data_IF_277234253363
#
_entry.id   IF_277234253363
#
_cell.length_a   1.000
_cell.length_b   1.000
_cell.length_c   1.000
_cell.angle_alpha   90.00
_cell.angle_beta   90.00
_cell.angle_gamma   90.00
#
_symmetry.space_group_name_H-M   'P 1'
#
loop_
_entity.id
_entity.type
_entity.pdbx_description
1 polymer ?
#
# COMPACT_ATOMS: atom_id res chain seq x y z
N UNK A 1 12.81 8.98 23.10
CA UNK A 1 14.74 7.97 22.52
C UNK A 1 13.70 6.85 22.40
N UNK A 2 13.66 6.27 20.83
CA UNK A 2 13.02 5.11 20.61
C UNK A 2 14.03 4.20 20.25
N UNK A 3 14.22 2.70 20.49
CA UNK A 3 14.51 1.39 19.88
C UNK A 3 14.13 0.92 18.85
N UNK A 4 14.72 1.40 17.14
CA UNK A 4 14.25 0.57 15.83
C UNK A 4 15.25 -0.23 15.21
N UNK A 5 14.89 -1.25 14.23
CA UNK A 5 14.92 -2.35 14.03
C UNK A 5 14.66 -2.00 12.63
N UNK A 6 16.04 -1.83 11.54
CA UNK A 6 15.69 -2.08 10.31
C UNK A 6 16.04 -3.01 9.82
N UNK A 7 15.28 -3.70 8.80
CA UNK A 7 15.62 -4.49 7.85
C UNK A 7 15.22 -4.52 6.45
N UNK A 8 16.55 -4.61 5.65
CA UNK A 8 16.63 -4.10 4.47
C UNK A 8 17.99 -4.90 3.82
N UNK A 9 17.62 -5.05 2.90
CA UNK A 9 18.80 -5.88 2.11
C UNK A 9 19.41 -5.07 1.21
N UNK A 10 19.37 -3.60 1.04
CA UNK A 10 19.65 -2.63 0.14
C UNK A 10 20.75 -1.54 1.30
N UNK A 11 22.06 -2.31 1.32
CA UNK A 11 23.33 -1.37 2.28
C UNK A 11 23.11 0.26 1.77
N UNK A 12 22.63 0.87 0.90
CA UNK A 12 22.26 2.25 0.97
C UNK A 12 21.16 3.16 1.49
N UNK A 13 20.16 2.60 1.50
CA UNK A 13 18.86 2.79 1.91
C UNK A 13 18.86 2.38 3.37
N UNK A 14 19.46 1.10 4.10
CA UNK A 14 20.10 0.64 5.54
C UNK A 14 20.95 2.02 5.96
N UNK A 15 21.89 2.39 5.46
CA UNK A 15 22.59 3.16 5.86
C UNK A 15 21.57 4.69 5.78
N UNK A 16 20.78 4.70 5.04
CA UNK A 16 20.19 6.00 4.85
C UNK A 16 19.34 6.58 5.70
N UNK A 17 18.65 5.58 5.86
CA UNK A 17 17.75 5.36 7.18
C UNK A 17 17.93 5.18 8.76
N UNK A 18 19.45 4.25 9.15
CA UNK A 18 19.79 4.91 9.81
C UNK A 18 20.29 5.81 10.47
N UNK A 19 21.33 6.76 9.37
CA UNK A 19 21.53 8.37 9.95
C UNK A 19 20.29 8.75 10.19
N UNK A 20 19.52 9.24 9.28
CA UNK A 20 18.24 9.67 9.57
C UNK A 20 17.45 9.50 11.12
N UNK A 21 17.58 8.36 11.39
CA UNK A 21 16.76 8.10 12.46
C UNK A 21 17.93 8.28 14.00
N UNK A 22 19.22 7.91 13.72
CA UNK A 22 20.07 8.16 14.59
C UNK A 22 20.06 10.29 14.52
N UNK A 23 20.44 10.60 14.04
CA UNK A 23 19.97 12.68 13.91
C UNK A 23 19.13 12.72 14.17
N UNK A 24 17.44 11.82 14.62
CA UNK A 24 16.73 11.75 15.11
C UNK A 24 16.49 12.24 16.85
N UNK A 25 17.81 11.26 16.59
CA UNK A 25 17.64 10.69 18.25
C UNK A 25 16.96 9.17 19.20
N UNK A 26 17.17 8.43 18.00
CA UNK A 26 16.92 7.09 17.76
C UNK A 26 17.53 6.41 18.37
N UNK A 27 17.94 5.07 18.55
CA UNK A 27 18.83 4.13 18.90
C UNK A 27 18.01 2.68 17.66
N UNK A 28 19.10 2.96 16.92
CA UNK A 28 18.76 2.28 15.82
C UNK A 28 19.94 0.41 15.88
N UNK A 29 19.27 -0.46 15.78
CA UNK A 29 19.85 -1.80 15.07
C UNK A 29 19.48 -1.98 13.82
N UNK A 30 20.40 -2.36 12.72
CA UNK A 30 20.35 -2.79 11.42
C UNK A 30 20.66 -4.68 10.96
N UNK A 31 19.64 -5.16 10.35
CA UNK A 31 19.78 -6.33 9.47
C UNK A 31 19.64 -5.96 8.02
N UNK A 32 20.44 -7.10 7.58
CA UNK A 32 20.60 -7.08 5.85
C UNK A 32 19.48 -8.29 4.93
N UNK A 33 19.27 -8.72 6.22
CA UNK A 33 17.85 -10.14 5.39
C UNK A 33 17.06 -10.21 6.76
N UNK A 34 16.08 -10.76 6.72
CA UNK A 34 14.59 -11.20 7.18
C UNK A 34 15.22 -12.19 8.48
N UNK A 35 16.24 -12.99 7.95
CA UNK A 35 16.69 -14.19 9.11
C UNK A 35 17.79 -13.51 10.12
N UNK A 36 18.37 -12.21 9.58
CA UNK A 36 19.07 -11.57 10.73
C UNK A 36 18.15 -10.82 11.82
N UNK A 37 17.39 -10.04 10.95
CA UNK A 37 16.37 -9.39 11.71
C UNK A 37 15.59 -10.49 12.63
N UNK A 38 15.28 -11.20 12.32
CA UNK A 38 14.29 -11.74 13.30
C UNK A 38 15.46 -12.41 14.35
N UNK A 39 16.69 -13.46 14.04
CA UNK A 39 18.17 -13.48 15.16
C UNK A 39 17.73 -12.15 16.25
N UNK A 40 17.97 -10.92 15.67
CA UNK A 40 18.19 -9.92 16.44
C UNK A 40 16.58 -9.59 17.21
N UNK A 41 15.51 -9.62 16.63
CA UNK A 41 14.36 -9.30 17.38
C UNK A 41 14.10 -10.76 18.29
N UNK A 42 14.55 -11.66 18.09
CA UNK A 42 14.55 -12.83 19.27
C UNK A 42 15.57 -12.74 20.68
N UNK A 43 16.40 -11.98 19.94
CA UNK A 43 17.58 -11.64 21.39
C UNK A 43 17.55 -10.96 21.88
N UNK A 44 16.67 -9.57 21.04
CA UNK A 44 15.72 -8.67 21.91
C UNK A 44 14.25 -7.95 21.56
N UNK A 45 13.50 -7.93 22.50
CA UNK A 45 12.20 -8.02 21.76
C UNK A 45 11.67 -6.67 22.23
N UNK A 46 12.49 -5.57 23.13
CA UNK A 46 12.16 -4.32 23.26
C UNK A 46 12.42 -3.48 22.33
N UNK A 47 12.46 -3.60 21.01
CA UNK A 47 11.93 -2.47 19.91
C UNK A 47 10.84 -1.91 19.99
N UNK A 48 10.57 -0.40 19.79
CA UNK A 48 9.45 -0.05 19.95
C UNK A 48 8.91 0.02 18.48
N UNK A 49 9.96 -0.13 17.65
CA UNK A 49 9.36 -0.02 16.33
C UNK A 49 10.14 -0.61 15.44
N UNK A 50 9.79 -1.41 14.13
CA UNK A 50 10.81 -2.30 13.31
C UNK A 50 10.01 -1.15 11.81
N UNK A 51 11.23 -1.20 11.42
CA UNK A 51 11.40 -0.55 9.70
C UNK A 51 11.61 -2.03 8.38
N UNK A 52 10.58 -2.29 8.06
CA UNK A 52 10.64 -3.75 7.23
C UNK A 52 10.63 -3.71 5.67
N UNK A 53 12.28 -3.91 4.99
CA UNK A 53 11.95 -3.81 3.54
C UNK A 53 10.50 -5.19 3.09
N UNK A 54 9.29 -5.12 2.09
CA UNK A 54 8.57 -5.71 1.51
C UNK A 54 9.51 -7.07 1.06
N UNK A 55 10.36 -6.57 0.02
CA UNK A 55 10.86 -7.45 -0.74
C UNK A 55 12.73 -7.84 -0.59
N UNK A 56 12.93 -9.01 -0.08
CA UNK A 56 14.03 -9.48 0.45
C UNK A 56 14.52 -10.77 -0.04
N UNK A 57 15.81 -10.71 -0.45
CA UNK A 57 16.02 -12.44 -0.87
C UNK A 57 15.63 -12.95 0.13
N UNK A 58 15.02 -14.35 0.31
CA UNK A 58 14.83 -15.34 1.04
C UNK A 58 13.79 -15.15 1.85
N UNK A 59 13.63 -14.45 3.43
CA UNK A 59 12.40 -14.67 4.01
C UNK A 59 11.81 -12.80 3.66
N UNK A 60 10.64 -12.87 2.96
CA UNK A 60 10.17 -11.99 2.58
C UNK A 60 10.23 -10.88 3.86
N UNK A 61 9.18 -9.75 3.57
CA UNK A 61 8.91 -8.64 4.83
C UNK A 61 7.66 -8.89 5.41
N UNK A 62 6.27 -9.82 4.69
CA UNK A 62 5.26 -9.77 4.79
C UNK A 62 5.47 -11.60 6.24
N UNK A 63 6.40 -12.25 5.64
CA UNK A 63 6.57 -13.53 6.63
C UNK A 63 7.81 -13.08 7.72
N UNK A 64 8.63 -12.02 7.65
CA UNK A 64 9.34 -11.57 8.78
C UNK A 64 8.34 -11.16 9.86
N UNK A 65 7.02 -10.47 8.95
CA UNK A 65 6.42 -9.60 10.31
C UNK A 65 5.34 -10.46 11.04
N UNK A 66 5.12 -11.74 9.97
CA UNK A 66 4.48 -12.75 10.19
C UNK A 66 4.75 -13.46 11.60
N UNK A 67 6.22 -13.74 11.50
CA UNK A 67 7.41 -14.17 12.69
C UNK A 67 7.52 -13.55 14.01
N UNK A 68 7.38 -11.99 13.29
CA UNK A 68 7.84 -11.02 14.63
C UNK A 68 5.83 -11.18 15.60
N UNK A 69 5.08 -10.93 14.64
CA UNK A 69 3.29 -11.16 15.75
C UNK A 69 3.48 -12.31 16.01
N UNK A 70 4.16 -13.56 16.10
CA UNK A 70 3.89 -14.85 17.14
C UNK A 70 4.61 -14.40 18.20
N UNK A 71 6.11 -13.28 18.18
CA UNK A 71 6.38 -13.35 19.10
C UNK A 71 6.03 -12.31 20.07
N UNK A 72 5.80 -11.08 19.36
CA UNK A 72 5.30 -9.87 20.02
C UNK A 72 3.94 -8.98 19.03
N UNK A 73 3.13 -9.61 19.53
CA UNK A 73 1.25 -9.21 18.63
C UNK A 73 1.45 -7.99 18.55
N UNK A 74 1.59 -6.93 19.51
CA UNK A 74 1.68 -6.07 19.52
C UNK A 74 2.71 -4.80 19.01
N UNK A 75 3.86 -5.79 18.31
CA UNK A 75 4.34 -5.08 17.63
C UNK A 75 4.59 -3.69 16.86
N UNK A 76 4.92 -2.44 16.90
CA UNK A 76 4.38 -1.43 15.74
C UNK A 76 5.70 -1.92 14.61
N UNK A 77 5.16 -2.28 13.17
CA UNK A 77 6.33 -2.35 12.06
C UNK A 77 5.55 -1.27 11.14
N UNK A 78 6.40 -0.41 10.13
CA UNK A 78 6.49 0.14 9.22
C UNK A 78 6.92 -0.69 7.75
N UNK A 79 5.75 -1.22 7.02
CA UNK A 79 6.69 -2.30 5.65
C UNK A 79 7.42 -0.63 4.61
N UNK A 80 8.28 -1.25 4.40
CA UNK A 80 8.77 -0.36 3.35
C UNK A 80 8.94 -0.94 1.82
N UNK A 81 8.18 -0.23 0.99
CA UNK A 81 8.25 -0.88 -0.33
C UNK A 81 8.28 -0.24 -1.26
N UNK A 82 9.40 -0.67 -3.11
CA UNK A 82 8.82 -0.08 -4.14
C UNK A 82 8.07 -0.05 -5.21
N UNK A 83 6.94 -1.28 -4.28
CA UNK A 83 5.67 -0.97 -5.18
C UNK A 83 4.41 -1.00 -4.24
N UNK A 84 4.17 0.41 -4.12
CA UNK A 84 2.99 0.70 -3.31
C UNK A 84 1.99 0.52 -4.18
N UNK A 85 1.32 -0.62 -3.71
CA UNK A 85 -0.21 -1.03 -4.75
C UNK A 85 -0.84 -1.33 -3.51
N UNK A 86 -2.25 -1.31 -3.76
CA UNK A 86 -3.10 -1.67 -2.66
C UNK A 86 -3.16 -2.90 -2.04
N UNK A 87 -3.22 -4.06 -2.50
CA UNK A 87 -2.62 -5.51 -2.92
C UNK A 87 -1.80 -5.58 -1.13
N UNK A 88 -0.38 -4.51 -1.43
CA UNK A 88 0.66 -5.02 -0.50
C UNK A 88 0.40 -3.96 0.93
N UNK A 89 -0.51 -2.80 0.91
CA UNK A 89 -1.15 -2.32 1.72
C UNK A 89 -2.35 -3.04 2.45
N UNK A 90 -3.08 -3.89 1.87
CA UNK A 90 -4.15 -4.90 2.54
C UNK A 90 -3.35 -6.06 3.08
N UNK A 91 -2.44 -6.40 2.47
CA UNK A 91 -1.69 -7.72 3.30
C UNK A 91 -1.23 -7.23 4.42
N UNK A 92 -0.61 -6.39 4.19
CA UNK A 92 0.56 -5.98 5.20
C UNK A 92 -0.44 -5.03 6.56
N UNK A 93 -1.54 -4.87 6.16
CA UNK A 93 -3.08 -4.44 7.23
C UNK A 93 -3.31 -5.98 8.07
N UNK A 94 -4.05 -6.40 6.87
CA UNK A 94 -4.22 -8.35 7.40
C UNK A 94 -3.47 -8.99 8.11
N UNK A 95 -1.96 -8.79 7.95
CA UNK A 95 -1.21 -8.88 8.58
C UNK A 95 -0.80 -8.56 9.95
N UNK A 96 -1.06 -7.18 10.28
CA UNK A 96 -1.49 -6.65 11.43
C UNK A 96 -0.18 -5.11 11.34
N UNK A 97 0.20 -5.41 10.72
CA UNK A 97 0.97 -3.60 10.88
C UNK A 97 0.71 -2.44 10.93
N UNK A 98 1.66 -1.63 11.93
CA UNK A 98 1.15 0.13 12.05
C UNK A 98 0.86 0.78 10.74
N UNK A 99 2.08 0.80 9.88
CA UNK A 99 1.91 1.66 8.57
C UNK A 99 3.03 0.83 7.52
N UNK A 100 3.24 1.61 6.54
CA UNK A 100 3.58 1.23 5.22
C UNK A 100 4.43 2.86 4.87
N UNK A 101 5.65 2.69 4.38
CA UNK A 101 6.24 3.44 3.52
C UNK A 101 6.56 3.13 2.21
N UNK A 102 6.39 4.02 1.34
CA UNK A 102 6.56 3.80 -0.45
C UNK A 102 8.12 4.34 -0.41
N UNK A 103 9.30 3.46 -0.90
CA UNK A 103 10.37 3.68 -1.44
C UNK A 103 9.84 4.17 -2.86
N UNK A 104 10.66 5.53 -3.24
CA UNK A 104 11.85 6.36 -2.67
C UNK A 104 11.18 7.16 -1.67
N UNK A 105 11.76 7.58 -0.42
CA UNK A 105 11.13 8.40 -0.22
C UNK A 105 11.58 9.14 0.66
N UNK A 106 11.63 10.32 1.14
CA UNK A 106 12.48 11.74 1.67
C UNK A 106 12.49 11.41 3.19
N UNK A 107 14.00 11.89 3.56
CA UNK A 107 14.42 11.66 4.91
C UNK A 107 13.32 12.37 5.88
N UNK A 108 12.70 13.30 5.10
CA UNK A 108 11.43 14.20 6.38
C UNK A 108 10.21 13.16 6.19
N UNK A 109 9.65 12.44 4.95
CA UNK A 109 8.77 11.23 5.26
C UNK A 109 8.71 10.32 5.60
N UNK A 110 10.25 10.08 6.05
CA UNK A 110 10.60 8.77 7.09
C UNK A 110 10.67 9.45 8.70
N UNK A 111 10.78 10.08 9.05
CA UNK A 111 10.56 10.72 10.25
C UNK A 111 8.96 10.81 10.47
N UNK A 112 8.64 11.70 9.98
CA UNK A 112 6.60 11.32 10.01
C UNK A 112 6.46 10.30 10.31
N UNK A 113 6.82 9.29 9.73
CA UNK A 113 5.73 7.78 9.28
C UNK A 113 6.10 7.51 10.70
N UNK A 114 7.86 7.48 11.00
CA UNK A 114 8.06 6.90 12.55
C UNK A 114 7.66 7.68 13.74
N UNK A 115 7.34 9.18 13.64
CA UNK A 115 6.53 9.73 14.56
C UNK A 115 5.31 9.47 14.60
N UNK A 116 4.35 9.31 14.02
CA UNK A 116 2.88 8.71 13.66
C UNK A 116 2.92 7.31 14.11
N UNK A 117 4.17 6.89 13.82
CA UNK A 117 3.82 4.97 13.96
C UNK A 117 3.96 5.25 15.92
N UNK A 118 4.87 5.61 16.23
CA UNK A 118 5.49 5.76 17.66
C UNK A 118 3.89 6.18 18.36
N UNK A 119 3.50 7.23 17.97
CA UNK A 119 2.47 7.59 18.82
C UNK A 119 1.05 7.98 18.84
N UNK A 120 1.30 6.87 17.54
CA UNK A 120 -0.05 5.90 17.61
C UNK A 120 -0.28 5.12 19.47
N UNK A 121 -1.25 5.01 20.02
CA UNK A 121 -2.03 4.67 20.87
C UNK A 121 -1.78 2.44 20.83
N UNK A 122 -1.02 1.87 21.47
CA UNK A 122 -1.32 0.62 21.06
C UNK A 122 -2.32 0.47 21.86
N UNK A 123 -3.23 0.30 20.98
CA UNK A 123 -4.25 -0.43 20.60
C UNK A 123 -4.31 -1.92 20.19
N UNK A 124 -4.75 -2.92 20.73
CA UNK A 124 -4.91 -4.26 20.96
C UNK A 124 -6.25 -3.86 18.96
N UNK A 125 -5.35 -4.88 17.78
CA UNK A 125 -5.67 -5.09 16.88
C UNK A 125 -7.57 -4.45 16.34
N UNK A 126 -7.50 -3.01 16.03
CA UNK A 126 -8.81 -2.66 15.37
C UNK A 126 -8.50 -2.30 14.13
N UNK A 127 -8.83 -3.41 12.94
CA UNK A 127 -9.17 -3.31 11.82
C UNK A 127 -9.12 -1.63 11.31
N UNK A 128 -8.51 -1.08 10.79
CA UNK A 128 -8.77 0.23 10.47
C UNK A 128 -9.15 0.32 9.39
N UNK A 129 -10.18 0.84 8.84
CA UNK A 129 -11.29 1.12 8.08
C UNK A 129 -10.46 1.82 6.73
N UNK A 130 -10.62 0.70 5.33
CA UNK A 130 -9.58 0.81 3.70
C UNK A 130 -9.79 2.69 3.54
N UNK A 131 -10.78 3.02 3.80
CA UNK A 131 -11.09 4.43 3.60
C UNK A 131 -10.45 5.77 4.20
N UNK A 132 -9.79 5.41 5.50
CA UNK A 132 -9.20 6.27 6.20
C UNK A 132 -7.70 6.60 5.49
N UNK A 133 -6.90 5.40 4.91
CA UNK A 133 -5.54 4.87 4.83
C UNK A 133 -5.65 5.57 3.00
N UNK A 134 -6.43 5.51 2.43
CA UNK A 134 -6.69 5.83 0.85
C UNK A 134 -6.06 7.22 1.03
N UNK A 135 -6.05 8.12 1.97
CA UNK A 135 -6.08 9.58 1.94
C UNK A 135 -4.73 10.00 1.49
N UNK A 136 -3.71 9.57 2.12
CA UNK A 136 -2.15 9.73 1.71
C UNK A 136 -1.36 9.29 0.10
N UNK A 137 -2.26 8.58 -0.84
CA UNK A 137 -1.78 8.52 -1.89
C UNK A 137 -1.83 9.68 -2.89
N UNK A 138 -0.68 10.76 -2.58
CA UNK A 138 -0.56 11.85 -3.36
C UNK A 138 0.23 11.58 -4.87
N UNK A 139 0.97 10.21 -5.07
CA UNK A 139 1.59 10.27 -6.51
C UNK A 139 1.54 8.86 -6.35
N UNK A 140 1.47 7.87 -7.91
CA UNK A 140 2.04 6.35 -8.23
C UNK A 140 3.06 7.05 -9.09
N UNK A 141 4.28 6.17 -9.05
CA UNK A 141 5.69 6.14 -10.22
C UNK A 141 5.56 4.80 -10.71
N UNK A 142 5.49 4.73 -12.21
CA UNK A 142 5.48 3.54 -12.92
C UNK A 142 6.40 3.99 -14.10
N UNK A 143 7.82 3.16 -14.29
CA UNK A 143 8.48 3.23 -15.75
C UNK A 143 8.77 4.96 -16.17
N UNK A 144 9.03 5.39 -14.99
CA UNK A 144 9.13 6.96 -14.75
C UNK A 144 7.73 8.02 -15.45
N UNK A 145 6.88 7.25 -15.12
CA UNK A 145 5.34 8.10 -15.43
C UNK A 145 5.24 7.88 -13.48
N UNK A 146 4.25 9.24 -13.53
CA UNK A 146 3.70 9.21 -12.31
C UNK A 146 2.70 9.80 -11.70
N UNK A 147 1.28 9.29 -11.11
CA UNK A 147 0.28 9.72 -11.50
C UNK A 147 -0.50 10.03 -10.27
N UNK A 148 -1.47 11.11 -9.90
CA UNK A 148 -2.27 11.15 -8.60
C UNK A 148 -3.88 11.39 -9.08
N UNK A 149 -4.75 10.71 -8.06
CA UNK A 149 -6.63 10.89 -8.61
C UNK A 149 -6.67 12.69 -8.47
N UNK A 150 -7.24 12.85 -9.14
CA UNK A 150 -7.92 14.25 -9.11
C UNK A 150 -9.59 14.26 -9.17
N UNK A 151 -9.79 14.60 -7.26
CA UNK A 151 -11.08 14.46 -7.23
C UNK A 151 -12.36 15.67 -8.27
N UNK A 152 -12.92 14.71 -8.56
CA UNK A 152 -13.68 15.76 -9.80
C UNK A 152 -15.19 15.62 -8.87
N UNK A 153 -15.66 17.15 -9.07
CA UNK A 153 -17.34 17.24 -8.66
C UNK A 153 -18.27 15.81 -9.11
N UNK A 154 -18.88 15.13 -8.78
CA UNK A 154 -19.58 14.12 -9.17
C UNK A 154 -20.75 14.72 -9.66
N UNK A 155 -20.48 14.71 -11.05
CA UNK A 155 -22.52 14.54 -12.01
C UNK A 155 -22.89 13.28 -11.89
N UNK A 156 -24.20 13.58 -10.85
CA UNK A 156 -25.39 12.11 -10.62
C UNK A 156 -25.41 11.57 -12.07
N UNK A 157 -25.27 11.92 -13.08
CA UNK A 157 -25.63 11.23 -14.43
C UNK A 157 -24.72 9.98 -15.33
N UNK A 158 -25.21 9.01 -14.60
CA UNK A 158 -24.96 7.70 -15.66
C UNK A 158 -24.63 6.70 -15.18
N UNK A 159 -24.69 5.19 -15.36
CA UNK A 159 -24.51 4.32 -14.78
C UNK A 159 -23.15 3.42 -14.52
N UNK A 160 -22.08 4.44 -15.45
CA UNK A 160 -20.71 3.85 -15.47
C UNK A 160 -19.78 4.96 -14.27
N UNK A 161 -18.93 4.51 -13.77
CA UNK A 161 -18.02 5.35 -12.79
C UNK A 161 -17.03 5.62 -13.17
N UNK A 162 -16.62 7.32 -13.29
CA UNK A 162 -15.87 7.68 -13.89
C UNK A 162 -14.27 8.13 -13.01
N UNK A 163 -13.20 7.68 -12.89
CA UNK A 163 -11.93 8.24 -12.17
C UNK A 163 -10.77 9.18 -12.84
N UNK A 164 -10.54 10.21 -12.37
CA UNK A 164 -9.64 10.87 -12.99
C UNK A 164 -8.49 10.88 -12.26
N UNK A 165 -7.32 10.56 -13.27
CA UNK A 165 -5.98 10.81 -12.85
C UNK A 165 -5.02 11.49 -13.45
N UNK A 166 -3.99 12.37 -13.12
CA UNK A 166 -3.33 13.77 -13.21
C UNK A 166 -1.97 12.65 -13.59
N UNK A 167 -1.87 12.65 -15.09
CA UNK A 167 -0.31 11.43 -15.38
C UNK A 167 0.43 12.52 -15.79
N UNK A 168 1.83 12.72 -14.55
CA UNK A 168 3.29 13.55 -15.29
C UNK A 168 4.24 11.97 -16.38
N UNK A 169 4.07 12.63 -17.28
CA UNK A 169 5.01 11.08 -18.33
C UNK A 169 6.62 11.49 -17.83
N UNK A 170 7.50 10.86 -17.59
CA UNK A 170 9.05 10.74 -17.95
C UNK A 170 9.64 11.72 -18.45
N UNK A 171 8.66 13.18 -19.44
CA UNK A 171 9.40 13.98 -20.47
C UNK A 171 8.72 15.05 -19.65
N UNK A 172 8.13 15.08 -18.03
CA UNK A 172 7.59 16.35 -17.83
C UNK A 172 6.31 16.28 -17.79
N UNK A 173 5.43 15.83 -19.17
CA UNK A 173 4.18 16.85 -19.83
C UNK A 173 3.59 15.99 -18.70
N UNK A 174 2.36 16.57 -18.17
CA UNK A 174 1.16 16.49 -17.37
C UNK A 174 -0.21 16.12 -18.56
N UNK A 175 -0.81 15.06 -18.26
CA UNK A 175 -2.30 15.00 -19.15
C UNK A 175 -3.10 14.58 -18.05
N UNK A 176 -3.97 14.46 -18.03
CA UNK A 176 -5.22 14.21 -17.41
C UNK A 176 -5.73 12.37 -17.97
N UNK A 177 -5.83 11.41 -17.38
CA UNK A 177 -6.41 10.73 -18.03
C UNK A 177 -7.62 9.68 -17.08
N UNK A 178 -8.95 9.33 -17.82
CA UNK A 178 -10.07 8.98 -16.87
C UNK A 178 -10.09 7.32 -17.24
N UNK A 179 -10.29 7.02 -15.85
CA UNK A 179 -10.46 5.41 -15.99
C UNK A 179 -12.12 5.33 -15.90
N UNK A 180 -12.86 4.77 -16.72
CA UNK A 180 -14.11 4.52 -16.89
C UNK A 180 -14.27 3.11 -16.45
N UNK A 181 -15.56 2.49 -15.61
CA UNK A 181 -15.95 1.28 -14.81
C UNK A 181 -17.33 1.19 -15.52
N UNK A 182 -17.62 0.44 -16.47
CA UNK A 182 -18.75 0.31 -16.85
C UNK A 182 -20.06 -0.49 -16.04
N UNK A 183 -21.16 0.80 -15.88
CA UNK A 183 -22.04 -0.52 -15.58
C UNK A 183 -22.08 -1.87 -15.09
N UNK A 184 -22.19 -2.68 -16.70
CA UNK A 184 -21.90 -3.52 -16.53
C UNK A 184 -20.83 -4.27 -16.09
N UNK A 185 -20.00 -3.62 -15.82
CA UNK A 185 -18.66 -4.34 -15.31
C UNK A 185 -18.79 -4.31 -13.57
N UNK A 186 -19.72 -3.12 -13.48
CA UNK A 186 -20.22 -3.17 -11.61
C UNK A 186 -20.51 -4.25 -10.95
N UNK A 187 -21.49 -5.01 -12.38
CA UNK A 187 -22.81 -5.71 -11.93
C UNK A 187 -22.06 -7.21 -12.14
N UNK A 188 -21.14 -7.12 -13.10
CA UNK A 188 -19.97 -8.59 -12.71
C UNK A 188 -19.53 -8.59 -11.62
N UNK A 189 -19.22 -7.66 -11.19
CA UNK A 189 -18.32 -7.63 -9.51
C UNK A 189 -19.44 -8.17 -8.97
N UNK A 190 -20.36 -7.67 -8.39
CA UNK A 190 -21.68 -7.44 -7.46
C UNK A 190 -21.75 -9.33 -7.72
N UNK A 191 -22.49 -9.62 -9.30
CA UNK A 191 -23.19 -11.02 -9.42
C UNK A 191 -21.89 -12.04 -9.05
N UNK A 192 -20.52 -11.69 -9.56
CA UNK A 192 -19.48 -12.85 -9.20
C UNK A 192 -19.16 -13.15 -7.47
N UNK A 193 -19.07 -11.61 -6.67
CA UNK A 193 -19.15 -12.21 -5.32
C UNK A 193 -20.34 -12.40 -4.72
N UNK A 194 -21.35 -12.36 -5.21
CA UNK A 194 -22.94 -12.30 -4.33
C UNK A 194 -23.18 -11.28 -3.22
N UNK A 195 -22.80 -10.13 -3.86
CA UNK A 195 -22.92 -9.19 -3.09
C UNK A 195 -23.95 -7.91 -3.39
N UNK A 196 -24.60 -6.78 -2.51
CA UNK A 196 -25.53 -5.75 -3.35
C UNK A 196 -24.44 -4.46 -3.12
N UNK A 197 -23.37 -4.55 -2.21
CA UNK A 197 -22.36 -2.99 -2.38
C UNK A 197 -20.99 -3.78 -2.07
N UNK A 198 -20.18 -3.31 -2.66
CA UNK A 198 -18.46 -3.42 -1.80
C UNK A 198 -18.13 -2.52 -1.06
N UNK A 199 -17.00 -3.12 0.13
CA UNK A 199 -16.58 -2.32 0.70
C UNK A 199 -16.12 -1.25 0.30
N UNK A 200 -16.09 -0.07 1.28
CA UNK A 200 -15.16 1.27 1.05
C UNK A 200 -16.02 1.65 -0.20
N UNK A 201 -17.09 1.66 -0.62
CA UNK A 201 -18.02 2.44 -1.39
C UNK A 201 -17.22 2.46 -2.49
N UNK A 202 -17.37 3.78 -2.90
CA UNK A 202 -16.65 4.47 -4.22
C UNK A 202 -14.88 4.36 -3.85
N UNK A 203 -14.52 4.45 -2.95
CA UNK A 203 -12.99 4.15 -2.57
C UNK A 203 -12.58 2.85 -3.06
N UNK A 204 -12.96 1.67 -3.28
CA UNK A 204 -12.52 0.44 -3.33
C UNK A 204 -12.65 0.16 -5.35
N UNK A 205 -13.94 1.49 -5.71
CA UNK A 205 -14.12 1.02 -7.41
C UNK A 205 -12.62 2.19 -8.19
N UNK A 206 -12.57 3.56 -7.14
CA UNK A 206 -10.75 4.12 -7.52
C UNK A 206 -9.77 3.37 -7.41
N UNK A 207 -9.77 2.52 -6.54
CA UNK A 207 -8.86 1.45 -6.56
C UNK A 207 -8.59 0.63 -7.28
N UNK A 208 -9.89 0.26 -8.33
CA UNK A 208 -10.08 -0.97 -9.16
C UNK A 208 -9.39 -0.12 -10.46
N UNK A 209 -10.11 1.42 -10.51
CA UNK A 209 -9.94 1.78 -11.08
C UNK A 209 -7.93 2.36 -11.55
N UNK A 210 -7.20 3.10 -11.00
CA UNK A 210 -6.09 3.02 -10.12
C UNK A 210 -5.24 1.60 -10.72
N UNK A 211 -5.55 0.70 -10.54
CA UNK A 211 -4.68 -0.68 -10.60
C UNK A 211 -4.63 -0.67 -12.02
N UNK A 212 -5.78 -0.70 -13.07
CA UNK A 212 -5.76 -0.72 -14.13
C UNK A 212 -5.19 0.71 -14.99
N UNK A 213 -4.53 1.57 -14.46
CA UNK A 213 -4.31 2.75 -15.15
C UNK A 213 -2.88 1.97 -14.37
N UNK A 214 -2.14 1.99 -13.50
CA UNK A 214 -0.96 1.28 -14.00
C UNK A 214 -0.37 0.34 -14.30
N UNK A 215 -1.33 -0.90 -14.39
CA UNK A 215 -0.88 -2.08 -15.32
C UNK A 215 -0.79 -1.48 -16.54
N UNK A 216 -1.71 -0.72 -17.26
CA UNK A 216 -1.83 -0.18 -18.86
C UNK A 216 0.17 0.61 -18.88
N UNK A 217 0.64 1.69 -17.96
CA UNK A 217 1.71 2.27 -17.73
C UNK A 217 2.31 1.54 -17.38
N UNK A 218 2.40 0.30 -16.79
CA UNK A 218 3.77 -0.85 -16.90
C UNK A 218 3.91 -1.32 -18.21
N UNK A 219 3.05 -2.05 -18.73
CA UNK A 219 2.41 -2.81 -19.65
C UNK A 219 2.94 -2.06 -21.29
N UNK A 220 2.57 -0.84 -21.60
CA UNK A 220 2.63 -0.08 -22.52
C UNK A 220 3.72 0.67 -22.50
N UNK A 221 4.20 1.71 -21.35
CA UNK A 221 5.17 2.50 -20.75
C UNK A 221 4.54 3.30 -22.14
N UNK A 222 3.51 3.78 -22.17
CA UNK A 222 2.71 4.93 -22.54
C UNK A 222 1.09 5.62 -22.09
N UNK A 223 0.88 6.60 -22.60
CA UNK A 223 -0.55 7.31 -22.08
C UNK A 223 -1.33 6.48 -23.00
N UNK A 224 -2.77 6.43 -22.73
CA UNK A 224 -4.03 5.77 -23.69
C UNK A 224 -4.01 6.61 -24.95
N UNK A 225 -4.36 6.08 -25.54
CA UNK A 225 -4.60 6.88 -27.65
C UNK A 225 -5.38 7.85 -27.24
N UNK A 226 -6.48 7.43 -25.90
CA UNK A 226 -8.06 8.32 -26.46
C UNK A 226 -7.89 9.08 -24.82
N UNK A 227 -6.54 9.26 -23.80
CA UNK A 227 -6.56 9.50 -22.56
C UNK A 227 -7.92 9.03 -21.79
N UNK A 228 -8.44 7.88 -22.60
CA UNK A 228 -9.21 7.37 -21.47
C UNK A 228 -8.83 5.80 -20.99
N UNK A 229 -9.03 5.16 -20.23
CA UNK A 229 -9.53 3.52 -20.27
C UNK A 229 -10.42 2.93 -19.82
N UNK A 230 -11.16 2.35 -20.86
CA UNK A 230 -12.66 1.77 -20.28
C UNK A 230 -12.36 0.13 -20.06
N UNK A 231 -12.62 -0.08 -18.51
CA UNK A 231 -12.61 -1.50 -18.28
C UNK A 231 -13.69 -2.38 -18.13
N UNK A 232 -13.43 -2.64 -19.72
CA UNK A 232 -14.36 -3.65 -20.68
C UNK A 232 -14.80 -5.33 -19.70
N UNK A 233 -13.31 -5.70 -19.46
CA UNK A 233 -12.87 -7.09 -18.87
C UNK A 233 -12.16 -6.96 -18.19
N UNK A 234 -12.40 -8.02 -17.18
CA UNK A 234 -11.46 -8.12 -15.79
C UNK A 234 -10.81 -9.45 -15.69
N UNK A 235 -9.77 -9.39 -15.73
CA UNK A 235 -8.48 -10.10 -16.53
C UNK A 235 -8.81 -11.13 -15.19
N UNK A 236 -7.86 -12.19 -15.28
CA UNK A 236 -7.48 -13.42 -14.14
C UNK A 236 -6.98 -12.31 -12.96
N UNK A 237 -6.25 -11.44 -13.03
CA UNK A 237 -5.41 -10.60 -12.05
C UNK A 237 -6.55 -9.61 -11.57
N UNK A 238 -7.15 -8.92 -11.83
CA UNK A 238 -8.31 -8.39 -11.33
C UNK A 238 -9.30 -8.91 -11.08
N UNK A 239 -9.54 -10.20 -11.68
CA UNK A 239 -10.52 -11.26 -10.19
C UNK A 239 -9.96 -11.21 -9.45
N UNK A 240 -8.98 -12.00 -9.58
CA UNK A 240 -7.59 -12.22 -7.84
C UNK A 240 -7.75 -10.96 -7.29
N UNK A 241 -7.65 -9.87 -7.66
CA UNK A 241 -7.63 -8.71 -6.84
C UNK A 241 -9.32 -8.20 -6.51
N UNK A 242 -9.99 -8.65 -6.94
CA UNK A 242 -11.22 -8.22 -6.10
C UNK A 242 -12.21 -9.51 -5.24
N UNK A 243 -11.36 -10.50 -5.67
CA UNK A 243 -11.37 -11.52 -4.73
C UNK A 243 -11.00 -10.93 -3.32
N UNK A 244 -9.81 -10.89 -3.39
CA UNK A 244 -9.14 -10.33 -2.45
C UNK A 244 -9.41 -9.44 -1.49
N UNK A 245 -9.93 -8.02 -2.06
CA UNK A 245 -10.31 -7.28 -1.74
C UNK A 245 -11.99 -7.20 -0.76
N UNK A 246 -12.71 -8.51 -1.56
CA UNK A 246 -13.83 -8.68 -0.86
C UNK A 246 -14.04 -9.86 0.22
N UNK A 247 -13.05 -10.53 0.60
CA UNK A 247 -13.01 -11.75 1.20
C UNK A 247 -12.32 -11.01 2.59
N UNK A 248 -11.57 -10.03 2.55
CA UNK A 248 -11.18 -9.38 3.78
C UNK A 248 -12.33 -9.07 4.74
N UNK A 249 -13.19 -8.44 3.97
CA UNK A 249 -14.69 -8.25 4.72
C UNK A 249 -15.66 -9.04 5.14
N UNK A 250 -15.71 -10.00 4.58
CA UNK A 250 -16.68 -11.49 5.45
C UNK A 250 -16.40 -11.94 6.55
N UNK A 251 -15.55 -11.23 6.83
CA UNK A 251 -14.98 -11.99 8.05
C UNK A 251 -15.13 -11.62 9.94
N UNK A 252 -16.66 -10.65 9.67
CA UNK A 252 -16.90 -9.74 10.47
C UNK A 252 -18.43 -10.27 10.88
N UNK A 253 -19.06 -10.97 10.17
CA UNK A 253 -20.36 -11.96 10.71
C UNK A 253 -20.18 -13.30 11.23
N UNK A 254 -19.66 -13.94 12.37
CA UNK A 254 -20.34 -14.67 13.34
C UNK A 254 -20.35 -14.05 14.44
N UNK A 255 -20.77 -13.98 15.40
CA UNK A 255 -21.52 -13.93 16.90
C UNK A 255 -22.31 -15.09 16.76
#
# INVERSE_FOLDING_TARGET
>A
MSRILIIDDEPNIRLMVRLTLEHAGHTVSVAENGTEGLELFRKDTNFDLVLLDQRMPGLSGTEVQAEIYKIKSDQRIILATAHGTIDLALETIQAGASDFLKKPFSADTLRQAVTKALDRPVSRRSAVPIGDICREFTRTNINGYSFEFVPQPHHEQEDDLEFTFRVQTPNGEEKDVVVIIPAYTIELVYARADIESVPGGESFWRSLAEEHLADHLWRYSALPDQKSITITDLTDANLHWIDQMLTVTLSNDHA
#
